data_IF_547251996893
#
_entry.id   IF_547251996893
#
_cell.length_a   1.000
_cell.length_b   1.000
_cell.length_c   1.000
_cell.angle_alpha   90.00
_cell.angle_beta   90.00
_cell.angle_gamma   90.00
#
_symmetry.space_group_name_H-M   'P 1'
#
loop_
_entity.id
_entity.type
_entity.pdbx_description
1 polymer ?
#
# COMPACT_ATOMS: atom_id res chain seq x y z
N UNK A 1 4.85 80.41 -20.19
CA UNK A 1 5.91 79.49 -19.85
C UNK A 1 5.73 78.41 -18.69
N UNK A 2 5.11 77.33 -18.75
CA UNK A 2 5.06 76.54 -17.56
C UNK A 2 6.31 75.33 -18.31
N UNK A 3 7.55 75.30 -17.49
CA UNK A 3 7.65 74.22 -18.15
C UNK A 3 7.20 72.77 -17.70
N UNK A 4 7.04 71.92 -18.19
CA UNK A 4 6.84 70.80 -18.01
C UNK A 4 7.90 69.95 -17.59
N UNK A 5 8.16 69.61 -16.66
CA UNK A 5 9.47 68.25 -16.08
C UNK A 5 8.43 66.85 -16.09
N UNK A 6 8.92 66.44 -16.93
CA UNK A 6 8.83 65.16 -17.10
C UNK A 6 10.04 64.15 -16.54
N UNK A 7 8.92 64.13 -15.06
CA UNK A 7 9.94 62.90 -14.34
C UNK A 7 9.57 61.20 -14.73
N UNK A 8 10.65 61.04 -15.28
CA UNK A 8 11.09 59.71 -15.86
C UNK A 8 11.29 58.44 -14.66
N UNK A 9 10.16 57.83 -13.95
CA UNK A 9 10.41 56.72 -12.89
C UNK A 9 10.92 55.66 -13.79
N UNK A 10 12.59 55.61 -13.89
CA UNK A 10 13.31 54.33 -13.66
C UNK A 10 13.22 53.55 -12.56
N UNK A 11 12.64 52.58 -13.21
CA UNK A 11 12.41 51.30 -12.07
C UNK A 11 13.81 50.37 -12.14
N UNK A 12 14.28 50.42 -10.81
CA UNK A 12 15.11 49.54 -10.34
C UNK A 12 15.03 48.79 -8.84
N UNK A 13 13.67 48.66 -9.11
CA UNK A 13 13.43 48.12 -7.42
C UNK A 13 13.25 46.97 -7.64
N UNK A 14 14.45 45.69 -8.87
CA UNK A 14 14.11 44.74 -8.20
C UNK A 14 15.35 43.94 -7.93
N UNK A 15 16.82 45.11 -7.96
CA UNK A 15 18.05 44.76 -7.70
C UNK A 15 18.04 45.16 -6.04
N UNK A 16 17.60 45.21 -5.02
CA UNK A 16 18.20 45.64 -3.97
C UNK A 16 17.08 44.67 -2.83
N UNK A 17 16.64 43.54 -3.31
CA UNK A 17 15.77 42.93 -2.50
C UNK A 17 16.69 41.40 -2.08
N UNK A 18 17.76 41.48 -2.79
CA UNK A 18 18.86 39.98 -2.63
C UNK A 18 19.60 40.36 -1.56
N UNK A 19 20.46 41.92 -1.34
CA UNK A 19 21.16 42.65 -0.73
C UNK A 19 20.69 42.38 0.75
N UNK A 20 19.81 42.15 1.23
CA UNK A 20 18.97 42.04 2.68
C UNK A 20 18.45 40.77 3.09
N UNK A 21 19.08 39.90 1.92
CA UNK A 21 19.11 37.97 2.21
C UNK A 21 20.26 38.01 3.83
N UNK A 22 19.60 38.26 4.76
CA UNK A 22 19.66 37.71 6.13
C UNK A 22 20.80 36.98 6.31
N UNK A 23 21.65 37.71 7.36
CA UNK A 23 22.63 36.34 8.07
C UNK A 23 21.82 35.41 8.72
N UNK A 24 21.36 34.16 7.64
CA UNK A 24 20.95 32.58 7.62
C UNK A 24 21.79 32.09 8.85
N UNK A 25 21.56 32.19 9.94
CA UNK A 25 21.51 31.50 11.30
C UNK A 25 21.94 29.68 10.66
N UNK A 26 22.99 29.69 10.24
CA UNK A 26 22.88 28.37 9.51
C UNK A 26 22.40 27.24 10.53
N UNK A 27 21.82 26.10 9.94
CA UNK A 27 21.94 24.86 10.78
C UNK A 27 23.04 24.40 10.96
N UNK A 28 23.07 24.45 12.37
CA UNK A 28 24.27 23.98 12.95
C UNK A 28 24.38 22.12 12.69
N UNK A 29 25.21 21.78 11.30
CA UNK A 29 25.15 20.95 11.00
C UNK A 29 26.05 20.18 12.11
N UNK A 30 25.74 19.28 12.75
CA UNK A 30 27.16 19.48 13.67
C UNK A 30 28.26 18.93 12.82
N UNK A 31 29.78 19.54 13.11
CA UNK A 31 30.85 18.98 12.49
C UNK A 31 30.96 17.61 12.73
N UNK A 32 30.52 17.16 14.03
CA UNK A 32 31.50 16.02 14.55
C UNK A 32 30.37 14.45 13.95
N UNK A 33 29.13 14.87 13.26
CA UNK A 33 28.38 13.72 12.63
C UNK A 33 29.35 13.01 11.49
N UNK A 34 29.56 12.00 11.94
CA UNK A 34 30.35 10.66 11.20
C UNK A 34 29.35 11.00 9.57
N UNK A 35 29.82 11.26 8.64
CA UNK A 35 29.32 11.30 6.95
C UNK A 35 28.87 9.85 6.65
N UNK A 36 29.12 9.03 7.84
CA UNK A 36 29.49 7.78 6.71
C UNK A 36 28.70 6.64 7.36
N UNK A 37 27.72 7.36 8.23
CA UNK A 37 26.66 6.61 8.95
C UNK A 37 25.90 6.44 8.38
N UNK A 38 25.08 6.84 7.22
CA UNK A 38 24.10 6.43 6.16
C UNK A 38 24.62 4.45 5.65
N UNK A 39 25.94 4.37 5.56
CA UNK A 39 26.78 3.48 4.86
C UNK A 39 26.00 2.02 5.57
N UNK A 40 26.00 2.17 6.83
CA UNK A 40 25.45 1.61 8.13
C UNK A 40 23.94 0.62 7.70
N UNK A 41 22.93 2.00 7.92
CA UNK A 41 22.25 1.79 7.37
C UNK A 41 21.47 0.73 6.87
N UNK A 42 20.85 -0.28 7.23
CA UNK A 42 20.24 -1.56 6.43
C UNK A 42 18.61 -0.81 6.05
N UNK A 43 18.25 0.22 6.92
CA UNK A 43 16.12 0.70 6.36
C UNK A 43 16.40 2.17 6.58
N UNK A 44 15.53 2.48 5.83
CA UNK A 44 15.17 3.95 5.72
C UNK A 44 15.09 4.54 6.85
N UNK A 45 15.44 5.79 7.67
CA UNK A 45 15.60 5.99 8.73
C UNK A 45 14.23 6.53 9.58
N UNK A 46 13.03 7.00 8.10
CA UNK A 46 11.92 7.79 8.38
C UNK A 46 10.91 6.66 8.33
N UNK A 47 10.71 5.68 7.23
CA UNK A 47 9.56 4.84 6.85
C UNK A 47 10.17 3.68 7.29
N UNK A 48 11.43 3.20 8.14
CA UNK A 48 11.85 2.27 8.32
C UNK A 48 11.97 0.84 7.14
N UNK A 49 11.87 1.21 6.51
CA UNK A 49 11.61 -0.06 5.32
C UNK A 49 13.01 -0.12 5.02
N UNK A 50 13.28 -1.51 5.15
CA UNK A 50 14.39 -2.25 4.12
C UNK A 50 14.95 -1.49 2.82
N UNK A 51 16.16 -1.20 3.01
CA UNK A 51 16.85 -0.89 1.33
C UNK A 51 16.96 -2.35 0.72
N UNK A 52 16.56 -2.61 -0.83
CA UNK A 52 16.55 -3.62 -1.48
C UNK A 52 16.87 -2.82 -2.59
N UNK A 53 17.24 -3.75 -3.73
CA UNK A 53 18.02 -3.53 -5.32
C UNK A 53 16.64 -2.06 -5.73
N UNK A 54 15.25 -2.76 -5.53
CA UNK A 54 14.38 -1.83 -6.48
C UNK A 54 14.08 -0.47 -5.89
N UNK A 55 15.02 -0.64 -4.13
CA UNK A 55 14.51 0.69 -3.21
C UNK A 55 16.13 1.43 -2.85
N UNK A 56 16.45 1.94 -4.30
CA UNK A 56 17.67 3.21 -3.60
C UNK A 56 17.63 3.35 -2.10
N UNK A 57 18.90 3.31 -1.88
CA UNK A 57 19.50 4.27 -0.71
C UNK A 57 19.93 5.71 -1.42
N UNK A 58 19.65 6.89 -0.38
CA UNK A 58 19.72 8.09 -0.76
C UNK A 58 20.21 8.25 0.77
N UNK A 59 21.81 9.49 0.55
CA UNK A 59 22.36 10.02 2.13
C UNK A 59 21.69 11.43 2.16
N UNK A 60 20.93 11.55 3.40
CA UNK A 60 20.68 13.31 3.41
C UNK A 60 21.47 13.79 3.89
N UNK A 61 21.51 14.82 3.46
CA UNK A 61 22.84 15.61 3.39
C UNK A 61 22.88 16.43 5.46
N UNK A 62 22.05 16.37 5.78
CA UNK A 62 21.90 17.08 6.56
C UNK A 62 22.10 16.05 8.16
N UNK A 63 21.56 15.19 8.17
CA UNK A 63 21.65 14.29 9.12
C UNK A 63 22.47 12.84 9.15
N UNK A 64 23.11 12.87 7.76
CA UNK A 64 24.33 11.52 6.98
C UNK A 64 23.41 10.28 7.23
N UNK A 65 22.05 9.81 7.62
CA UNK A 65 21.47 8.84 7.46
C UNK A 65 20.92 8.39 6.39
N UNK A 66 20.51 7.26 5.90
CA UNK A 66 20.20 6.32 4.88
C UNK A 66 18.44 6.79 4.78
N UNK A 67 18.17 7.04 3.45
CA UNK A 67 16.83 7.84 3.31
C UNK A 67 16.37 6.95 1.79
N UNK A 68 15.23 6.45 1.84
CA UNK A 68 14.73 6.28 0.39
C UNK A 68 14.46 7.76 -0.75
N UNK A 69 13.90 7.22 -1.87
CA UNK A 69 13.71 7.96 -2.48
C UNK A 69 12.22 9.01 -2.15
N UNK A 70 11.56 8.08 -1.70
CA UNK A 70 10.03 8.60 -1.08
C UNK A 70 9.87 9.44 -0.28
N UNK A 71 11.55 9.24 1.13
CA UNK A 71 11.29 10.24 2.23
C UNK A 71 12.49 11.46 1.89
N UNK A 72 12.72 11.36 0.54
CA UNK A 72 13.98 12.52 1.06
C UNK A 72 13.41 13.49 -0.57
N UNK A 73 12.22 13.31 -1.07
CA UNK A 73 11.77 14.56 -2.04
C UNK A 73 12.61 15.77 -2.46
N UNK A 74 12.38 16.20 -1.55
CA UNK A 74 12.93 17.43 -1.31
C UNK A 74 14.37 18.13 -1.85
N UNK A 75 14.42 18.74 -2.22
CA UNK A 75 16.15 19.72 -2.34
C UNK A 75 16.39 21.18 -1.35
N UNK A 76 17.19 21.60 -0.47
CA UNK A 76 17.52 22.75 0.04
C UNK A 76 18.89 23.13 -0.16
N UNK A 77 19.10 24.66 0.16
CA UNK A 77 20.09 24.77 0.07
C UNK A 77 21.42 24.69 1.15
N UNK A 78 22.24 23.97 0.93
CA UNK A 78 22.99 23.36 2.12
C UNK A 78 24.06 24.42 2.11
N UNK A 79 24.18 25.00 3.31
CA UNK A 79 25.59 26.12 3.53
C UNK A 79 26.90 25.65 3.34
N UNK A 80 27.70 24.13 3.67
CA UNK A 80 28.88 23.96 2.97
C UNK A 80 29.26 23.84 1.94
N UNK A 81 28.05 23.44 0.97
CA UNK A 81 27.67 23.05 -0.67
C UNK A 81 27.74 24.38 -1.46
N UNK A 82 27.23 24.91 -0.66
CA UNK A 82 26.30 26.56 -1.62
C UNK A 82 25.57 26.26 -2.43
N UNK A 83 24.70 25.22 -2.23
CA UNK A 83 23.74 24.65 -3.77
C UNK A 83 22.71 23.90 -2.63
N UNK A 84 21.65 23.68 -3.58
CA UNK A 84 20.78 23.01 -3.18
C UNK A 84 20.92 21.20 -3.18
N UNK A 85 20.54 20.41 -2.38
CA UNK A 85 21.18 18.97 -1.99
C UNK A 85 19.51 18.21 -1.28
N UNK A 86 19.82 17.13 -1.95
CA UNK A 86 18.83 16.12 -1.42
C UNK A 86 18.34 15.76 0.15
N UNK A 87 17.69 16.02 1.12
CA UNK A 87 17.82 15.91 2.21
C UNK A 87 16.42 15.40 2.89
N UNK A 88 16.57 14.62 3.73
CA UNK A 88 15.35 13.91 4.35
C UNK A 88 14.25 14.76 4.52
N UNK A 89 12.76 14.41 4.83
CA UNK A 89 11.25 15.25 5.02
C UNK A 89 11.57 15.68 6.34
N UNK A 90 11.91 14.85 7.30
CA UNK A 90 12.27 15.25 8.74
C UNK A 90 13.10 16.71 8.76
N UNK A 91 14.70 16.64 8.29
CA UNK A 91 15.27 17.51 7.82
C UNK A 91 14.52 18.86 7.24
N UNK A 92 14.36 18.42 6.35
CA UNK A 92 13.16 19.72 5.39
C UNK A 92 11.99 20.40 6.49
N UNK A 93 11.41 19.56 7.14
CA UNK A 93 10.38 19.82 7.80
C UNK A 93 10.99 21.13 9.07
N UNK A 94 12.25 20.58 9.91
CA UNK A 94 13.18 21.55 11.07
C UNK A 94 13.94 22.79 10.50
N UNK A 95 14.21 22.14 8.98
CA UNK A 95 14.74 23.88 7.61
C UNK A 95 13.62 24.82 8.09
N UNK A 96 12.17 24.05 7.40
CA UNK A 96 11.58 25.13 7.46
C UNK A 96 11.08 25.76 8.35
N UNK A 97 10.51 25.01 9.56
CA UNK A 97 10.36 25.42 10.92
C UNK A 97 11.38 26.89 11.54
N UNK A 98 12.84 26.38 11.51
CA UNK A 98 13.62 27.44 11.64
C UNK A 98 13.58 28.33 10.78
N UNK A 99 13.75 28.44 9.66
CA UNK A 99 13.23 29.91 8.62
C UNK A 99 11.75 30.25 9.51
N UNK A 100 11.21 29.87 9.61
CA UNK A 100 9.83 30.91 10.11
C UNK A 100 9.96 31.18 11.41
N UNK A 101 10.69 30.96 12.12
CA UNK A 101 11.18 31.41 13.11
C UNK A 101 11.99 32.39 13.40
N UNK A 102 13.24 32.09 12.71
CA UNK A 102 13.95 33.56 12.65
C UNK A 102 13.10 34.62 12.05
N UNK A 103 12.30 34.40 10.79
CA UNK A 103 11.83 35.50 10.23
C UNK A 103 10.37 36.03 11.63
N UNK A 104 10.38 35.45 12.17
CA UNK A 104 9.16 36.11 13.34
C UNK A 104 9.82 36.78 14.46
N UNK A 105 11.00 36.09 14.88
CA UNK A 105 11.53 36.89 15.96
C UNK A 105 12.66 37.97 15.48
N UNK A 106 12.57 38.14 14.25
CA UNK A 106 13.26 39.09 13.44
C UNK A 106 12.71 40.56 13.46
N UNK A 107 11.01 40.03 13.22
CA UNK A 107 9.68 40.92 12.68
C UNK A 107 9.20 41.07 14.31
N UNK A 108 9.12 40.41 15.55
CA UNK A 108 9.38 40.82 17.10
C UNK A 108 10.04 41.61 17.34
N UNK A 109 11.24 41.41 17.09
CA UNK A 109 12.26 42.48 17.19
C UNK A 109 12.17 43.78 17.12
N UNK A 110 11.98 43.91 15.49
CA UNK A 110 11.48 45.21 14.95
C UNK A 110 10.15 46.02 15.74
N UNK A 111 9.40 45.09 15.69
CA UNK A 111 8.20 45.35 16.96
C UNK A 111 8.63 46.14 17.81
N UNK A 112 9.51 45.53 18.86
CA UNK A 112 9.49 45.58 20.12
C UNK A 112 10.14 47.14 20.21
N UNK A 113 10.83 47.96 19.27
CA UNK A 113 11.96 48.83 18.70
C UNK A 113 11.12 50.27 18.59
N UNK A 114 10.02 49.63 18.05
CA UNK A 114 8.95 50.56 17.39
C UNK A 114 7.93 51.17 19.09
N UNK A 115 7.55 50.42 19.64
CA UNK A 115 6.88 49.93 21.24
C UNK A 115 7.41 50.63 21.87
N UNK A 116 8.78 50.83 22.04
CA UNK A 116 9.95 51.52 23.27
C UNK A 116 9.70 52.81 22.21
N UNK A 117 10.14 53.31 21.16
CA UNK A 117 10.06 54.66 20.72
C UNK A 117 8.92 55.51 21.05
N UNK A 118 7.45 54.51 20.71
CA UNK A 118 6.50 55.44 20.54
C UNK A 118 6.10 55.47 22.01
N UNK A 119 6.43 54.47 23.30
CA UNK A 119 6.43 54.71 24.61
C UNK A 119 7.09 56.12 24.97
N UNK A 120 8.22 56.37 24.54
CA UNK A 120 9.30 57.26 24.54
C UNK A 120 8.57 58.72 24.30
N UNK A 121 7.57 59.09 22.63
CA UNK A 121 7.16 60.14 22.65
C UNK A 121 6.08 60.24 23.55
N UNK A 122 5.05 59.66 23.66
CA UNK A 122 3.51 59.62 24.87
C UNK A 122 4.45 60.08 25.64
N UNK A 123 5.19 59.86 26.93
CA UNK A 123 5.92 60.17 28.13
C UNK A 123 6.29 61.62 28.26
N UNK A 124 6.83 62.10 26.81
CA UNK A 124 7.47 63.45 26.54
C UNK A 124 5.49 64.35 26.31
N UNK A 125 5.24 63.83 25.66
CA UNK A 125 4.27 64.74 25.26
C UNK A 125 3.08 65.05 26.45
N UNK A 126 3.42 63.64 27.25
CA UNK A 126 2.16 64.29 28.48
C UNK A 126 2.80 64.88 29.62
N UNK A 127 4.59 65.14 29.75
CA UNK A 127 4.72 65.57 30.68
C UNK A 127 4.76 67.05 29.94
N UNK A 128 4.76 67.70 28.71
CA UNK A 128 4.47 68.90 28.22
C UNK A 128 3.37 69.11 28.74
N UNK A 129 1.89 68.75 28.22
CA UNK A 129 0.90 69.26 28.37
C UNK A 129 0.09 69.21 29.74
N UNK A 130 0.71 68.83 31.16
CA UNK A 130 0.58 69.21 31.89
C UNK A 130 0.71 70.75 32.94
N UNK A 131 1.27 71.74 31.62
CA UNK A 131 1.12 73.13 32.25
C UNK A 131 0.56 73.81 31.96
N UNK A 132 -0.73 73.85 31.18
CA UNK A 132 -1.60 74.49 31.03
C UNK A 132 -2.98 74.36 31.49
N UNK A 133 -3.90 74.56 32.33
CA UNK A 133 -4.84 74.32 33.09
C UNK A 133 -6.28 74.31 31.98
N UNK A 134 -6.40 74.80 30.81
CA UNK A 134 -7.27 74.36 29.95
C UNK A 134 -7.17 73.55 28.83
N UNK A 135 -6.48 72.54 28.68
CA UNK A 135 -6.18 71.64 28.00
C UNK A 135 -6.15 70.15 28.91
N UNK A 136 -6.68 70.12 30.40
CA UNK A 136 -6.62 69.41 30.77
C UNK A 136 -7.89 68.79 30.83
N UNK A 137 -9.31 69.29 30.31
CA UNK A 137 -10.38 68.98 29.72
C UNK A 137 -10.48 68.17 28.46
N UNK A 138 -10.17 68.74 27.24
CA UNK A 138 -9.73 68.16 25.98
C UNK A 138 -8.57 66.91 26.23
N UNK A 139 -7.68 66.72 26.94
CA UNK A 139 -6.81 65.57 27.08
C UNK A 139 -8.03 64.15 27.83
N UNK A 140 -8.64 64.81 28.54
CA UNK A 140 -9.38 63.81 29.74
C UNK A 140 -10.82 62.75 28.49
N UNK A 141 -10.85 63.67 27.89
CA UNK A 141 -12.05 63.39 27.28
C UNK A 141 -11.41 62.32 26.07
N UNK A 142 -10.13 63.31 25.41
CA UNK A 142 -9.28 62.33 24.55
C UNK A 142 -9.22 61.07 25.68
N UNK A 143 -8.40 60.71 26.32
CA UNK A 143 -7.71 59.43 27.43
C UNK A 143 -9.56 58.43 27.37
N UNK A 144 -10.40 58.78 26.91
CA UNK A 144 -11.84 58.30 27.96
C UNK A 144 -12.54 57.47 26.48
N UNK A 145 -12.23 58.22 25.18
CA UNK A 145 -11.78 57.58 24.00
C UNK A 145 -10.97 56.38 23.75
N UNK A 146 -9.87 56.70 23.84
CA UNK A 146 -8.91 56.11 23.93
C UNK A 146 -9.31 54.46 24.86
N UNK A 147 -9.26 54.84 26.00
CA UNK A 147 -10.00 53.69 26.74
C UNK A 147 -10.89 52.90 26.58
N UNK A 148 -12.39 53.43 25.81
CA UNK A 148 -13.05 52.58 25.12
C UNK A 148 -12.93 52.16 24.10
N UNK A 149 -11.67 52.49 23.01
CA UNK A 149 -11.30 52.03 21.91
C UNK A 149 -10.20 50.81 22.62
N UNK A 150 -9.14 50.62 23.43
CA UNK A 150 -8.53 49.63 24.02
C UNK A 150 -9.69 48.46 24.29
N UNK A 151 -10.93 49.15 25.51
CA UNK A 151 -11.87 47.89 25.67
C UNK A 151 -12.24 47.13 23.97
N UNK A 152 -12.72 48.26 23.14
CA UNK A 152 -12.99 47.64 21.90
C UNK A 152 -12.30 46.37 21.05
N UNK A 153 -10.77 46.62 21.12
CA UNK A 153 -10.07 46.47 20.61
C UNK A 153 -9.88 44.73 21.23
N UNK A 154 -9.92 44.60 22.68
CA UNK A 154 -9.78 43.50 23.41
C UNK A 154 -10.73 42.94 23.18
N UNK A 155 -12.02 43.19 23.64
CA UNK A 155 -13.61 42.49 22.74
C UNK A 155 -13.50 41.82 21.52
N UNK A 156 -12.71 42.27 20.64
CA UNK A 156 -12.49 42.02 18.81
C UNK A 156 -11.37 40.88 18.92
N UNK A 157 -10.15 40.94 20.38
CA UNK A 157 -9.23 39.84 20.59
C UNK A 157 -10.02 38.81 21.03
N UNK A 158 -10.62 38.88 21.93
CA UNK A 158 -11.68 37.62 22.39
C UNK A 158 -12.10 36.92 21.56
N UNK A 159 -13.22 37.33 20.56
CA UNK A 159 -13.50 37.03 19.56
C UNK A 159 -12.61 36.19 17.96
N UNK A 160 -11.99 36.81 18.08
CA UNK A 160 -10.99 36.03 17.29
C UNK A 160 -10.10 35.07 17.65
N UNK A 161 -9.77 35.17 18.93
CA UNK A 161 -9.57 33.85 19.67
C UNK A 161 -10.59 32.21 19.53
N UNK A 162 -12.08 32.98 20.09
CA UNK A 162 -12.99 32.16 20.06
C UNK A 162 -13.04 31.50 17.90
N UNK A 163 -12.61 32.64 17.58
CA UNK A 163 -13.01 32.14 16.18
C UNK A 163 -12.12 30.73 14.79
N UNK A 164 -11.08 31.37 15.81
CA UNK A 164 -9.53 30.40 15.97
C UNK A 164 -9.56 29.44 16.48
N UNK A 165 -10.32 29.49 17.83
CA UNK A 165 -10.63 27.93 18.33
C UNK A 165 -11.32 26.85 17.95
N UNK A 166 -12.98 27.61 17.41
CA UNK A 166 -13.87 26.83 16.67
C UNK A 166 -13.16 26.19 14.76
N UNK A 167 -12.20 27.23 14.60
CA UNK A 167 -11.65 26.87 13.12
C UNK A 167 -10.98 25.65 13.37
N UNK A 168 -10.15 25.55 14.83
CA UNK A 168 -9.29 24.27 14.90
C UNK A 168 -9.57 23.27 15.35
N UNK A 169 -11.17 23.08 15.90
CA UNK A 169 -11.67 22.40 16.39
C UNK A 169 -12.99 21.74 15.02
N UNK A 170 -13.11 22.51 13.71
CA UNK A 170 -13.60 21.81 12.64
C UNK A 170 -12.88 21.26 11.96
N UNK A 171 -11.29 21.32 12.08
CA UNK A 171 -10.37 20.97 11.35
C UNK A 171 -10.21 19.61 11.94
N UNK A 172 -10.49 19.31 13.49
CA UNK A 172 -10.25 17.95 14.38
C UNK A 172 -11.30 17.14 13.74
N UNK A 173 -13.30 17.74 13.43
CA UNK A 173 -13.90 17.01 13.41
C UNK A 173 -14.15 16.56 11.67
N UNK A 174 -13.42 17.56 10.69
CA UNK A 174 -13.24 17.08 9.80
C UNK A 174 -12.14 15.97 9.70
N UNK A 175 -10.90 16.10 9.82
CA UNK A 175 -10.26 14.47 10.12
C UNK A 175 -10.74 13.19 10.76
N UNK A 176 -11.39 13.83 12.07
CA UNK A 176 -12.50 12.11 12.30
C UNK A 176 -13.22 11.94 11.55
N UNK A 177 -14.04 12.27 10.46
CA UNK A 177 -14.79 12.16 9.64
C UNK A 177 -14.14 11.04 8.21
N UNK A 178 -13.21 12.44 7.94
CA UNK A 178 -12.12 11.16 7.18
C UNK A 178 -11.95 9.83 7.66
N UNK A 179 -11.71 9.61 9.03
CA UNK A 179 -11.43 8.17 9.53
C UNK A 179 -12.32 7.60 9.38
N UNK A 180 -13.29 7.94 9.92
CA UNK A 180 -14.74 7.44 10.06
C UNK A 180 -14.99 6.45 8.46
N UNK A 181 -14.57 7.66 7.68
CA UNK A 181 -15.21 6.67 6.42
C UNK A 181 -14.40 5.89 6.08
N UNK A 182 -12.91 5.93 6.18
CA UNK A 182 -11.95 5.23 5.54
C UNK A 182 -12.22 3.73 6.57
N UNK A 183 -13.01 3.89 7.59
CA UNK A 183 -13.78 2.24 8.50
C UNK A 183 -14.56 1.98 7.63
N UNK A 184 -15.49 2.68 7.47
CA UNK A 184 -16.57 2.32 6.60
C UNK A 184 -16.83 1.99 5.43
N UNK A 185 -15.19 2.07 4.75
CA UNK A 185 -15.02 1.75 3.26
C UNK A 185 -14.17 0.11 3.30
N UNK A 186 -13.11 -0.14 4.50
CA UNK A 186 -12.66 -1.11 4.91
C UNK A 186 -14.19 -2.10 5.39
N UNK A 187 -14.48 -1.80 6.28
CA UNK A 187 -15.91 -2.58 6.36
C UNK A 187 -16.66 -3.28 5.31
N UNK A 188 -17.08 -2.59 4.40
CA UNK A 188 -17.81 -3.03 2.75
C UNK A 188 -17.01 -3.48 2.32
N UNK A 189 -15.73 -3.63 1.87
CA UNK A 189 -14.77 -4.28 1.66
C UNK A 189 -14.96 -5.28 2.01
N UNK A 190 -14.56 -5.73 3.43
CA UNK A 190 -14.67 -6.90 4.38
C UNK A 190 -15.67 -7.51 4.23
N UNK A 191 -17.07 -7.09 4.13
CA UNK A 191 -18.46 -7.54 3.97
C UNK A 191 -18.77 -8.04 2.47
N UNK A 192 -18.43 -7.56 1.23
CA UNK A 192 -17.95 -8.12 0.19
C UNK A 192 -16.81 -9.16 -0.21
N UNK A 193 -16.08 -9.71 0.49
CA UNK A 193 -14.75 -10.51 0.49
C UNK A 193 -15.48 -11.83 1.52
N UNK A 194 -16.80 -11.52 2.01
CA UNK A 194 -17.61 -12.64 2.93
C UNK A 194 -18.40 -13.17 2.16
N UNK A 195 -19.05 -12.02 1.42
CA UNK A 195 -20.26 -12.37 0.49
C UNK A 195 -19.81 -13.97 -1.03
N UNK A 196 -18.26 -12.70 -1.04
CA UNK A 196 -17.53 -13.35 -2.64
C UNK A 196 -17.34 -15.00 -1.59
N UNK A 197 -16.68 -15.00 -0.68
CA UNK A 197 -16.54 -16.99 -0.05
C UNK A 197 -17.62 -17.41 -0.21
N UNK A 198 -18.47 -16.89 -0.07
CA UNK A 198 -20.10 -18.15 0.33
C UNK A 198 -20.36 -18.59 -0.78
N UNK A 199 -19.87 -17.70 -2.09
CA UNK A 199 -20.61 -17.71 -3.82
C UNK A 199 -19.97 -18.75 -3.87
N UNK A 200 -18.13 -18.37 -3.46
CA UNK A 200 -17.27 -19.39 -3.94
C UNK A 200 -17.35 -21.42 -3.26
N UNK A 201 -17.83 -21.06 -2.23
CA UNK A 201 -18.27 -22.37 -1.29
C UNK A 201 -18.88 -23.29 -1.94
N UNK A 202 -20.23 -22.38 -2.23
CA UNK A 202 -21.47 -22.91 -3.12
C UNK A 202 -21.02 -23.69 -4.40
N UNK A 203 -20.10 -22.87 -5.46
CA UNK A 203 -19.59 -23.09 -6.50
C UNK A 203 -18.96 -24.51 -6.38
N UNK A 204 -18.07 -24.67 -5.24
CA UNK A 204 -17.43 -25.82 -4.90
C UNK A 204 -18.09 -27.19 -4.71
N UNK A 205 -19.32 -26.85 -4.04
CA UNK A 205 -20.50 -27.90 -3.16
C UNK A 205 -20.89 -28.39 -5.04
N UNK A 206 -21.36 -27.34 -5.59
CA UNK A 206 -22.10 -27.94 -6.87
C UNK A 206 -21.41 -28.80 -7.90
N UNK A 207 -19.90 -28.38 -7.74
CA UNK A 207 -18.84 -29.22 -8.56
C UNK A 207 -18.99 -30.94 -7.97
N UNK A 208 -18.66 -30.81 -6.48
CA UNK A 208 -18.30 -31.89 -5.63
C UNK A 208 -19.75 -32.93 -5.51
N UNK A 209 -21.07 -32.16 -5.54
CA UNK A 209 -21.99 -32.93 -6.29
C UNK A 209 -21.98 -33.89 -7.40
N UNK A 210 -21.73 -32.99 -8.46
CA UNK A 210 -21.71 -33.68 -9.70
C UNK A 210 -20.57 -34.46 -9.81
N UNK A 211 -19.36 -34.69 -9.33
CA UNK A 211 -18.51 -35.76 -9.15
C UNK A 211 -18.59 -36.67 -8.45
N UNK A 212 -19.83 -36.62 -7.06
CA UNK A 212 -20.15 -37.39 -6.90
C UNK A 212 -21.18 -38.68 -7.44
N UNK A 213 -22.19 -38.01 -8.16
CA UNK A 213 -22.98 -38.45 -9.51
C UNK A 213 -22.28 -39.24 -9.98
N UNK A 214 -21.02 -39.11 -10.97
CA UNK A 214 -20.41 -39.67 -12.31
C UNK A 214 -19.90 -40.69 -11.39
N UNK A 215 -18.92 -40.74 -10.13
CA UNK A 215 -18.59 -41.79 -9.19
C UNK A 215 -19.82 -42.82 -8.96
N UNK A 216 -20.91 -41.78 -8.91
CA UNK A 216 -22.13 -43.21 -8.82
C UNK A 216 -22.14 -43.95 -10.03
N UNK A 217 -22.63 -43.23 -11.06
CA UNK A 217 -22.75 -43.85 -12.67
C UNK A 217 -21.34 -44.81 -12.73
N UNK A 218 -20.25 -44.30 -12.41
CA UNK A 218 -19.35 -45.27 -12.89
C UNK A 218 -19.44 -46.50 -11.92
N UNK A 219 -20.13 -46.45 -10.62
CA UNK A 219 -20.02 -47.77 -10.16
C UNK A 219 -20.72 -48.32 -10.16
N UNK A 220 -21.98 -48.13 -10.89
CA UNK A 220 -23.05 -49.17 -11.33
C UNK A 220 -22.60 -49.70 -12.75
N UNK A 221 -21.86 -48.68 -13.86
CA UNK A 221 -21.28 -49.24 -14.60
C UNK A 221 -20.35 -50.56 -14.53
N UNK A 222 -19.38 -50.19 -13.90
CA UNK A 222 -18.29 -51.38 -13.21
C UNK A 222 -19.01 -52.72 -12.30
N UNK A 223 -20.03 -52.72 -11.69
CA UNK A 223 -21.24 -53.66 -11.62
C UNK A 223 -21.73 -54.28 -12.49
N UNK A 224 -21.91 -53.73 -13.67
CA UNK A 224 -22.88 -54.60 -15.23
C UNK A 224 -21.69 -54.79 -15.60
N UNK A 225 -20.76 -54.13 -15.57
CA UNK A 225 -19.06 -55.54 -16.44
C UNK A 225 -18.81 -56.63 -15.67
N UNK A 226 -18.98 -56.45 -14.52
CA UNK A 226 -18.45 -57.62 -13.49
C UNK A 226 -19.63 -58.44 -13.50
N UNK A 227 -20.68 -58.33 -13.51
CA UNK A 227 -21.54 -59.32 -13.88
C UNK A 227 -21.62 -59.98 -15.41
N UNK A 228 -21.88 -59.13 -16.14
CA UNK A 228 -21.33 -60.08 -17.64
C UNK A 228 -20.12 -60.72 -17.18
N UNK A 229 -19.22 -60.00 -16.65
CA UNK A 229 -17.60 -61.17 -16.43
C UNK A 229 -17.45 -62.37 -16.37
N UNK A 230 -18.30 -62.55 -14.74
CA UNK A 230 -19.09 -63.45 -14.40
C UNK A 230 -19.54 -64.86 -15.17
N UNK A 231 -20.95 -63.92 -15.77
CA UNK A 231 -21.15 -65.15 -16.92
C UNK A 231 -20.55 -65.58 -18.02
N UNK A 232 -19.57 -64.91 -18.83
CA UNK A 232 -18.44 -65.04 -19.38
C UNK A 232 -17.66 -66.37 -18.98
N UNK A 233 -17.07 -65.78 -17.68
CA UNK A 233 -16.53 -67.15 -17.05
C UNK A 233 -17.07 -68.76 -16.62
N UNK A 234 -18.08 -68.41 -16.58
CA UNK A 234 -19.36 -69.66 -16.09
C UNK A 234 -19.74 -70.26 -17.51
N UNK A 235 -20.07 -69.67 -18.77
CA UNK A 235 -19.88 -69.80 -20.14
C UNK A 235 -18.53 -70.69 -20.37
N UNK A 236 -17.15 -70.49 -20.16
CA UNK A 236 -15.88 -70.52 -20.78
C UNK A 236 -15.52 -71.95 -19.91
N UNK A 237 -16.03 -72.09 -17.89
CA UNK A 237 -16.05 -73.35 -17.41
C UNK A 237 -16.87 -74.26 -18.34
N UNK A 238 -18.07 -74.26 -19.41
CA UNK A 238 -19.02 -74.96 -19.62
C UNK A 238 -17.68 -75.61 -21.16
N UNK A 239 -17.66 -74.69 -21.59
CA UNK A 239 -16.84 -74.99 -23.19
C UNK A 239 -15.31 -76.00 -22.68
N UNK A 240 -14.97 -75.80 -21.54
CA UNK A 240 -13.59 -76.09 -21.15
C UNK A 240 -14.08 -77.79 -21.12
N UNK A 241 -15.38 -77.65 -20.05
CA UNK A 241 -16.13 -79.33 -19.73
C UNK A 241 -16.60 -79.93 -21.12
N UNK A 242 -16.89 -79.42 -22.28
CA UNK A 242 -17.38 -79.91 -23.33
C UNK A 242 -16.05 -80.52 -23.89
N UNK A 243 -15.06 -79.84 -24.18
CA UNK A 243 -13.51 -79.94 -24.80
C UNK A 243 -12.68 -81.14 -24.10
N UNK A 244 -12.84 -81.10 -22.45
CA UNK A 244 -12.30 -82.21 -22.63
C UNK A 244 -13.73 -83.62 -22.45
N UNK A 245 -14.65 -83.42 -22.46
CA UNK A 245 -15.51 -84.43 -22.81
C UNK A 245 -15.08 -85.27 -24.30
N UNK A 246 -14.74 -84.25 -25.01
CA UNK A 246 -14.79 -84.44 -26.58
C UNK A 246 -13.39 -85.14 -26.57
N UNK A 247 -11.91 -84.67 -25.78
CA UNK A 247 -10.32 -85.04 -25.51
C UNK A 247 -11.22 -86.81 -24.85
N UNK A 248 -11.71 -87.27 -24.17
CA UNK A 248 -12.08 -88.43 -23.58
C UNK A 248 -12.33 -89.68 -24.62
N UNK A 249 -13.22 -88.99 -25.49
CA UNK A 249 -14.15 -89.62 -26.61
C UNK A 249 -13.10 -89.77 -27.68
N UNK A 250 -12.40 -89.11 -27.98
CA UNK A 250 -11.12 -89.08 -29.02
C UNK A 250 -10.08 -90.41 -28.66
N UNK A 251 -9.67 -89.93 -27.38
CA UNK A 251 -8.82 -90.84 -26.89
C UNK A 251 -9.68 -92.45 -26.82
N UNK A 252 -10.83 -92.55 -26.11
CA UNK A 252 -11.56 -93.98 -26.58
C UNK A 252 -11.80 -94.45 -27.86
N UNK A 253 -12.10 -93.69 -28.56
CA UNK A 253 -12.24 -93.79 -30.29
C UNK A 253 -10.67 -94.61 -30.44
N UNK A 254 -9.40 -93.40 -30.22
CA UNK A 254 -8.55 -94.53 -30.06
C UNK A 254 -8.03 -95.95 -30.16
N UNK A 255 -8.60 -96.17 -28.87
CA UNK A 255 -8.21 -97.36 -28.21
C UNK A 255 -9.13 -98.30 -28.61
N UNK A 256 -10.50 -98.00 -29.01
CA UNK A 256 -11.43 -98.53 -29.97
C UNK A 256 -10.72 -99.19 -31.02
N UNK A 257 -9.96 -98.34 -31.96
CA UNK A 257 -9.37 -98.64 -33.05
C UNK A 257 -8.03 -99.24 -33.19
N UNK A 258 -7.11 -99.53 -31.76
CA UNK A 258 -6.25 -100.12 -31.25
C UNK A 258 -6.81 -101.63 -31.00
N UNK A 259 -7.92 -101.86 -30.64
CA UNK A 259 -8.50 -103.15 -30.51
C UNK A 259 -8.96 -104.05 -31.73
N UNK A 260 -9.32 -102.97 -32.34
CA UNK A 260 -10.54 -103.75 -33.93
C UNK A 260 -9.15 -103.73 -35.12
N UNK A 261 -7.94 -102.83 -34.83
CA UNK A 261 -6.87 -103.67 -35.97
C UNK A 261 -6.61 -104.72 -36.39
N UNK A 262 -6.51 -105.82 -35.20
CA UNK A 262 -5.86 -107.36 -35.49
C UNK A 262 -7.02 -108.14 -35.90
N UNK A 263 -8.50 -107.56 -36.08
CA UNK A 263 -9.77 -108.18 -36.05
C UNK A 263 -9.65 -108.15 -37.65
N UNK A 264 -9.39 -106.94 -38.22
CA UNK A 264 -9.26 -106.16 -39.68
C UNK A 264 -8.44 -106.36 -40.03
N UNK A 265 -7.05 -107.38 -39.79
CA UNK A 265 -6.10 -108.18 -40.69
C UNK A 265 -6.14 -109.74 -40.59
N UNK A 266 -7.54 -110.07 -39.73
CA UNK A 266 -7.41 -111.68 -40.30
C UNK A 266 -8.99 -111.39 -41.65
N UNK A 267 -9.85 -110.53 -41.14
CA UNK A 267 -10.30 -110.48 -42.72
C UNK A 267 -9.95 -110.16 -43.78
N UNK A 268 -8.76 -109.42 -43.97
CA UNK A 268 -8.11 -108.88 -45.08
C UNK A 268 -7.15 -110.25 -45.81
N UNK A 269 -6.96 -111.11 -44.73
CA UNK A 269 -6.43 -112.17 -44.63
C UNK A 269 -7.73 -113.49 -45.68
N UNK A 270 -8.59 -113.62 -45.29
CA UNK A 270 -9.87 -114.03 -45.68
C UNK A 270 -10.35 -113.73 -46.77
N UNK A 271 -10.43 -112.38 -47.30
CA UNK A 271 -10.91 -111.54 -48.67
C UNK A 271 -9.68 -111.68 -49.32
N UNK A 272 -8.35 -111.97 -49.14
CA UNK A 272 -7.24 -112.66 -50.21
C UNK A 272 -7.23 -113.90 -50.58
N UNK A 273 -7.77 -114.92 -49.42
CA UNK A 273 -7.62 -115.80 -50.67
C UNK A 273 -9.14 -116.29 -51.27
N UNK A 274 -10.05 -115.69 -51.67
CA UNK A 274 -10.79 -115.09 -53.02
C UNK A 274 -10.51 -114.59 -53.94
N UNK A 275 -9.21 -114.13 -54.17
CA UNK A 275 -8.50 -113.27 -55.20
C UNK A 275 -7.32 -114.78 -55.31
N UNK A 276 -7.22 -115.66 -54.91
CA UNK A 276 -6.03 -116.91 -55.56
C UNK A 276 -7.10 -117.78 -56.18
N UNK A 277 -7.97 -117.87 -56.21
CA UNK A 277 -9.01 -119.21 -56.83
C UNK A 277 -9.37 -118.68 -58.51
N UNK A 278 -9.05 -117.59 -58.96
CA UNK A 278 -9.33 -117.24 -60.08
C UNK A 278 -7.82 -117.60 -61.04
#
# INVERSE_FOLDING_TARGET
>A
MVDSLSFEYSNTSDSLILSNIVNFQLIIIDPNVNKDIYLMDSSCLICKNKFILARHKYRCKFCWHGVCAKCSKQKTYHPTYECAKRICDECFKAYIYKLSNASIENEVSRSKKVIEELHYYIKNTTETVCRDSKTTGILKEKYEAIDNEIKNIEMRSKLRESADEKTKENSRISKEIGIIEIENNFRRRKTRMAEDRVIWVRKLDDKLGEAIKDRILLSKEARMLESKLKNYNEKRKQIDGMHDTLFKLREHKKSLYRQLAPLNKEAHNESCLECIIQ
#
